data_IF_342759480459
#
_entry.id   IF_342759480459
#
_cell.length_a   1.000
_cell.length_b   1.000
_cell.length_c   1.000
_cell.angle_alpha   90.00
_cell.angle_beta   90.00
_cell.angle_gamma   90.00
#
_symmetry.space_group_name_H-M   'P 1'
#
loop_
_entity.id
_entity.type
_entity.pdbx_description
1 polymer ?
#
# COMPACT_ATOMS: atom_id res chain seq x y z
N UNK A 1 5.17 -2.05 36.35
CA UNK A 1 5.20 -2.11 34.84
C UNK A 1 6.17 -0.46 34.61
N UNK A 2 5.36 0.41 34.70
CA UNK A 2 6.01 1.53 34.15
C UNK A 2 6.91 1.93 35.02
N UNK A 3 7.09 1.72 36.55
CA UNK A 3 7.87 2.43 37.09
C UNK A 3 9.61 1.49 37.17
N UNK A 4 9.62 0.21 36.51
CA UNK A 4 10.24 -0.41 36.30
C UNK A 4 11.13 0.23 35.26
N UNK A 5 10.32 -0.17 34.01
CA UNK A 5 10.65 0.49 33.14
C UNK A 5 11.29 1.55 32.45
N UNK A 6 10.78 2.71 33.21
CA UNK A 6 11.06 4.43 33.35
C UNK A 6 12.48 4.37 33.99
N UNK A 7 12.40 3.61 35.39
CA UNK A 7 13.63 3.22 36.02
C UNK A 7 15.23 2.23 35.40
N UNK A 8 14.56 1.74 34.84
CA UNK A 8 15.42 1.07 33.47
C UNK A 8 15.75 1.98 32.51
N UNK A 9 15.09 2.92 31.64
CA UNK A 9 15.36 3.67 30.85
C UNK A 9 16.11 4.68 30.96
N UNK A 10 15.89 5.39 32.50
CA UNK A 10 17.14 6.76 32.64
C UNK A 10 17.69 5.81 33.38
N UNK A 11 18.49 4.42 34.49
CA UNK A 11 19.60 4.23 34.64
C UNK A 11 20.52 3.26 32.94
N UNK A 12 19.88 3.07 31.86
CA UNK A 12 20.16 2.83 30.57
C UNK A 12 20.96 3.82 29.96
N UNK A 13 21.43 5.05 30.81
CA UNK A 13 21.96 5.80 29.57
C UNK A 13 23.14 5.90 28.95
N UNK A 14 23.24 4.90 28.55
CA UNK A 14 24.38 3.98 27.42
C UNK A 14 23.30 3.78 25.94
N UNK A 15 24.06 3.55 25.08
CA UNK A 15 23.32 2.95 23.73
C UNK A 15 22.75 1.50 24.06
N UNK A 16 21.24 1.44 23.32
CA UNK A 16 20.69 -0.05 23.85
C UNK A 16 21.65 -1.32 23.88
N UNK A 17 22.33 -1.64 22.95
CA UNK A 17 23.66 -2.51 22.78
C UNK A 17 24.75 -2.29 23.77
N UNK A 18 25.16 -1.01 24.19
CA UNK A 18 26.56 -1.32 25.08
C UNK A 18 26.20 -1.25 26.79
N UNK A 19 24.82 -1.50 27.16
CA UNK A 19 24.24 -2.28 28.34
C UNK A 19 24.47 -3.58 28.56
N UNK A 20 24.58 -4.23 27.25
CA UNK A 20 24.99 -5.66 27.28
C UNK A 20 26.26 -6.52 28.02
N UNK A 21 26.74 -5.32 28.22
CA UNK A 21 28.59 -5.53 28.55
C UNK A 21 28.84 -5.58 30.21
N UNK A 22 27.73 -5.56 30.76
CA UNK A 22 26.88 -5.80 32.25
C UNK A 22 26.91 -7.00 32.63
N UNK A 23 25.56 -7.57 31.41
CA UNK A 23 25.61 -8.90 31.93
C UNK A 23 25.32 -9.37 30.93
N UNK A 24 26.42 -10.28 30.44
CA UNK A 24 26.35 -10.85 28.89
C UNK A 24 24.73 -11.82 28.73
N UNK A 25 24.21 -12.76 29.95
CA UNK A 25 22.95 -13.33 30.03
C UNK A 25 22.00 -12.57 29.27
N UNK A 26 22.25 -11.30 29.55
CA UNK A 26 20.38 -10.82 28.64
C UNK A 26 20.76 -10.06 27.71
N UNK A 27 22.08 -10.18 26.78
CA UNK A 27 22.05 -9.48 25.54
C UNK A 27 21.42 -9.84 24.51
N UNK A 28 21.47 -11.26 24.24
CA UNK A 28 20.23 -11.41 23.50
C UNK A 28 18.80 -11.37 23.22
N UNK A 29 18.00 -11.15 24.75
CA UNK A 29 17.13 -10.59 24.56
C UNK A 29 17.05 -8.66 24.52
N UNK A 30 17.73 -8.40 24.18
CA UNK A 30 18.03 -6.58 24.57
C UNK A 30 18.43 -6.61 22.95
N UNK A 31 19.03 -7.69 22.07
CA UNK A 31 19.15 -7.09 20.39
C UNK A 31 17.25 -8.16 20.09
N UNK A 32 16.83 -8.73 20.75
CA UNK A 32 15.81 -9.29 20.30
C UNK A 32 14.44 -8.42 20.29
N UNK A 33 14.62 -7.58 21.48
CA UNK A 33 13.88 -6.15 21.34
C UNK A 33 13.67 -5.21 20.75
N UNK A 34 15.05 -4.50 19.98
CA UNK A 34 15.19 -4.13 19.28
C UNK A 34 14.84 -4.54 17.55
N UNK A 35 15.33 -6.05 17.64
CA UNK A 35 14.45 -6.45 16.16
C UNK A 35 13.18 -6.02 15.66
N UNK A 36 12.47 -6.25 17.33
CA UNK A 36 11.42 -6.39 16.91
C UNK A 36 10.74 -5.07 16.95
N UNK A 37 10.94 -3.94 17.74
CA UNK A 37 11.02 -2.19 17.84
C UNK A 37 11.03 -1.51 16.38
N UNK A 38 12.03 -2.26 15.41
CA UNK A 38 12.76 -2.22 14.62
C UNK A 38 11.44 -2.56 13.60
N UNK A 39 11.12 -4.12 13.11
CA UNK A 39 10.02 -4.29 12.58
C UNK A 39 9.13 -4.00 12.37
N UNK A 40 8.95 -3.56 13.48
CA UNK A 40 7.50 -2.27 13.99
C UNK A 40 7.25 -1.13 13.55
N UNK A 41 8.71 -0.59 13.85
CA UNK A 41 8.60 0.35 13.42
C UNK A 41 8.29 0.56 11.62
N UNK A 42 8.76 -0.29 10.74
CA UNK A 42 8.66 -0.41 9.34
C UNK A 42 7.26 -1.01 8.99
N UNK A 43 6.78 -1.88 9.73
CA UNK A 43 5.41 -1.53 9.08
C UNK A 43 4.69 -0.59 9.63
N UNK A 44 4.49 0.56 10.75
CA UNK A 44 3.90 1.37 10.87
C UNK A 44 4.19 2.52 10.45
N UNK A 45 5.67 2.99 8.90
CA UNK A 45 5.86 3.67 8.34
C UNK A 45 4.99 3.29 6.97
N UNK A 46 4.97 1.64 6.58
CA UNK A 46 4.36 1.75 5.38
C UNK A 46 2.82 1.84 5.60
N UNK A 47 1.83 1.75 6.47
CA UNK A 47 0.65 1.83 7.06
C UNK A 47 0.46 3.54 6.79
N UNK A 48 1.36 4.27 7.61
CA UNK A 48 1.33 6.33 7.45
C UNK A 48 1.53 5.87 5.56
N UNK A 49 2.61 5.42 4.77
CA UNK A 49 2.65 5.86 3.29
C UNK A 49 1.20 6.00 2.75
N UNK A 50 0.85 4.16 3.10
CA UNK A 50 -0.86 3.95 2.66
C UNK A 50 -1.77 5.56 2.62
N UNK A 51 -1.85 5.97 4.27
CA UNK A 51 -3.03 7.11 4.86
C UNK A 51 -2.49 7.99 4.32
N UNK A 52 -1.27 8.60 3.96
CA UNK A 52 -1.21 9.67 3.28
C UNK A 52 -1.24 9.51 1.47
N UNK A 53 -0.94 8.76 0.38
CA UNK A 53 -1.44 8.14 -0.76
C UNK A 53 -2.86 8.44 -0.62
N UNK A 54 -3.99 8.08 0.51
CA UNK A 54 -5.40 8.03 -0.10
C UNK A 54 -5.99 9.60 1.03
N UNK A 55 -5.36 10.23 1.42
CA UNK A 55 -5.24 11.33 2.31
C UNK A 55 -5.18 12.28 0.49
N UNK A 56 -3.51 12.36 0.41
CA UNK A 56 -3.41 13.24 -1.05
C UNK A 56 -4.49 13.17 -2.39
N UNK A 57 -4.62 11.98 -2.58
CA UNK A 57 -5.93 11.29 -3.66
C UNK A 57 -6.88 11.96 -2.82
N UNK A 58 -7.40 12.21 -2.15
CA UNK A 58 -9.01 12.40 -1.51
C UNK A 58 -8.97 14.54 -1.89
N UNK A 59 -8.04 15.28 -2.23
CA UNK A 59 -7.60 16.70 -2.75
C UNK A 59 -7.91 16.34 -4.44
N UNK A 60 -7.62 15.35 -5.27
CA UNK A 60 -8.09 15.11 -6.79
C UNK A 60 -9.47 15.35 -6.50
N UNK A 61 -9.89 15.43 -8.02
CA UNK A 61 -11.23 15.66 -8.02
C UNK A 61 -11.71 14.52 -8.71
N UNK A 62 -11.26 13.80 -9.09
CA UNK A 62 -11.73 12.41 -9.91
C UNK A 62 -11.15 11.42 -9.73
N UNK A 63 -11.14 10.50 -8.17
CA UNK A 63 -10.30 9.24 -8.48
C UNK A 63 -10.15 8.32 -8.97
N UNK A 64 -8.81 7.60 -9.44
CA UNK A 64 -9.19 6.79 -10.28
C UNK A 64 -10.06 5.01 -9.98
N UNK A 65 -10.07 4.61 -8.50
CA UNK A 65 -10.75 3.63 -8.24
C UNK A 65 -12.12 4.12 -7.94
N UNK A 66 -12.68 5.61 -8.36
CA UNK A 66 -13.85 5.80 -8.11
C UNK A 66 -15.15 4.99 -8.98
N UNK A 67 -14.42 5.15 -10.39
CA UNK A 67 -15.03 4.63 -11.52
C UNK A 67 -14.67 3.13 -12.04
N UNK A 68 -15.66 2.71 -13.00
CA UNK A 68 -15.44 1.73 -13.61
C UNK A 68 -14.89 2.39 -15.22
N UNK A 69 -14.88 3.31 -15.18
CA UNK A 69 -14.68 4.14 -16.22
C UNK A 69 -13.22 4.05 -16.84
N UNK A 70 -12.18 2.82 -16.56
CA UNK A 70 -10.40 3.07 -16.76
C UNK A 70 -9.96 2.12 -17.46
N UNK A 71 -8.96 1.79 -18.26
CA UNK A 71 -8.11 1.44 -19.30
C UNK A 71 -7.94 -0.10 -18.68
N UNK A 72 -7.61 -0.38 -17.57
CA UNK A 72 -7.19 -1.36 -16.15
C UNK A 72 -8.59 -2.41 -15.92
N UNK A 73 -9.42 -1.61 -16.07
CA UNK A 73 -10.89 -2.21 -15.67
C UNK A 73 -11.54 -3.66 -16.14
N UNK A 74 -11.75 -4.48 -15.54
CA UNK A 74 -12.51 -5.80 -16.35
C UNK A 74 -14.05 -5.10 -16.64
N UNK A 75 -14.50 -6.43 -17.43
CA UNK A 75 -16.46 -6.50 -17.56
C UNK A 75 -16.81 -6.83 -16.58
N UNK A 76 -16.44 -7.38 -15.70
CA UNK A 76 -16.64 -7.33 -13.94
C UNK A 76 -16.52 -6.27 -13.02
N UNK A 77 -16.28 -5.13 -13.74
CA UNK A 77 -16.39 -3.86 -12.95
C UNK A 77 -17.47 -3.14 -12.29
N UNK A 78 -17.97 -3.94 -11.06
CA UNK A 78 -19.14 -2.84 -10.67
C UNK A 78 -19.64 -1.84 -9.74
N UNK A 79 -19.79 -0.66 -10.20
CA UNK A 79 -20.40 0.43 -9.75
C UNK A 79 -21.74 0.48 -9.32
N UNK A 80 -22.15 0.97 -8.49
CA UNK A 80 -23.48 1.88 -8.27
C UNK A 80 -24.05 2.75 -9.26
N UNK A 81 -24.91 2.58 -9.81
CA UNK A 81 -25.28 3.61 -10.63
C UNK A 81 -26.98 4.04 -10.22
N UNK A 82 -26.84 5.62 -9.76
CA UNK A 82 -28.20 6.09 -9.34
C UNK A 82 -29.22 5.44 -10.71
N UNK A 83 -28.84 5.95 -11.90
CA UNK A 83 -30.15 5.77 -13.21
C UNK A 83 -30.27 4.60 -12.88
N UNK A 84 -29.98 3.91 -12.50
CA UNK A 84 -30.34 1.95 -12.99
C UNK A 84 -30.38 1.58 -11.10
N UNK A 85 -31.30 2.09 -10.07
CA UNK A 85 -31.11 1.19 -9.08
C UNK A 85 -31.25 -0.06 -8.42
N UNK A 86 -31.98 -0.94 -9.50
CA UNK A 86 -32.16 -2.44 -9.79
C UNK A 86 -30.65 -3.14 -10.25
N UNK A 87 -29.29 -2.16 -10.85
CA UNK A 87 -28.31 -2.95 -11.28
C UNK A 87 -27.86 -3.84 -9.87
N UNK A 88 -28.39 -5.08 -10.13
CA UNK A 88 -27.68 -6.64 -9.18
C UNK A 88 -26.37 -6.41 -9.43
N UNK A 89 -25.89 -6.47 -8.20
CA UNK A 89 -24.48 -7.32 -8.80
C UNK A 89 -23.98 -8.42 -9.25
N UNK A 90 -23.70 -8.74 -10.50
CA UNK A 90 -23.48 -10.32 -10.04
C UNK A 90 -22.81 -11.16 -9.27
N UNK A 91 -22.29 -12.50 -9.46
CA UNK A 91 -21.90 -13.73 -8.85
C UNK A 91 -20.52 -12.92 -8.78
N UNK A 92 -20.35 -12.47 -9.52
CA UNK A 92 -18.21 -12.19 -9.93
C UNK A 92 -18.37 -10.71 -9.88
N UNK A 93 -19.26 -10.04 -10.00
CA UNK A 93 -18.69 -8.57 -9.76
C UNK A 93 -17.59 -8.09 -8.72
N UNK A 94 -16.86 -7.32 -9.01
CA UNK A 94 -15.48 -6.75 -8.54
C UNK A 94 -15.91 -4.80 -8.39
N UNK A 95 -14.95 -4.40 -7.11
CA UNK A 95 -15.38 -2.78 -7.09
C UNK A 95 -14.09 -2.39 -7.84
N UNK A 96 -14.11 -1.49 -8.67
CA UNK A 96 -13.21 -0.45 -8.99
C UNK A 96 -11.61 -0.09 -8.11
N UNK A 97 -12.08 0.37 -6.64
CA UNK A 97 -11.03 0.15 -5.83
C UNK A 97 -9.96 -1.45 -5.78
N UNK A 98 -10.54 -2.93 -6.05
CA UNK A 98 -10.12 -4.18 -5.58
C UNK A 98 -9.31 -4.08 -6.99
N UNK A 99 -9.99 -3.75 -8.33
CA UNK A 99 -9.00 -4.17 -9.92
C UNK A 99 -8.08 -2.75 -9.93
N UNK A 100 -8.51 -1.64 -9.26
CA UNK A 100 -6.90 -0.68 -9.13
C UNK A 100 -6.07 -1.18 -8.52
N UNK A 101 -5.91 -1.95 -7.37
CA UNK A 101 -4.80 -2.31 -6.56
C UNK A 101 -4.33 -3.54 -7.20
N UNK A 102 -4.95 -4.23 -7.72
CA UNK A 102 -4.96 -5.57 -8.81
C UNK A 102 -3.74 -5.44 -9.63
N UNK A 103 -4.23 -4.02 -10.21
CA UNK A 103 -3.40 -3.82 -11.48
C UNK A 103 -2.18 -2.90 -10.85
N UNK A 104 -2.67 -2.15 -10.06
CA UNK A 104 -1.09 -1.41 -9.37
C UNK A 104 -0.09 -2.87 -8.75
N UNK A 105 -0.36 -3.15 -8.33
CA UNK A 105 0.40 -4.27 -7.52
C UNK A 105 1.04 -4.96 -8.62
N UNK A 106 0.44 -5.80 -10.01
CA UNK A 106 0.69 -6.35 -10.99
C UNK A 106 2.21 -5.10 -11.98
N UNK A 107 1.72 -3.98 -12.00
CA UNK A 107 2.04 -3.01 -12.42
C UNK A 107 3.86 -2.40 -11.66
N UNK A 108 3.89 -2.76 -10.12
CA UNK A 108 4.69 -2.38 -9.32
C UNK A 108 5.67 -3.41 -9.51
N UNK A 109 5.67 -4.35 -9.35
CA UNK A 109 6.02 -5.98 -9.70
C UNK A 109 6.34 -6.04 -11.08
N UNK A 110 6.28 -5.38 -12.42
CA UNK A 110 7.01 -4.97 -13.36
C UNK A 110 8.01 -4.34 -13.33
N UNK A 111 7.64 -3.19 -12.48
CA UNK A 111 9.23 -2.51 -11.77
C UNK A 111 10.26 -3.19 -11.59
N UNK A 112 10.20 -4.14 -10.96
CA UNK A 112 11.64 -5.04 -10.75
C UNK A 112 11.55 -6.06 -11.66
N UNK A 113 10.80 -6.19 -12.41
CA UNK A 113 11.11 -8.14 -13.48
C UNK A 113 11.23 -6.69 -14.85
N UNK A 114 12.22 -7.04 -15.53
CA UNK A 114 12.37 -7.22 -17.01
C UNK A 114 11.94 -5.96 -17.68
N UNK A 115 13.32 -5.39 -18.51
CA UNK A 115 12.91 -4.47 -19.41
C UNK A 115 12.30 -5.02 -20.95
N UNK A 116 10.92 -4.88 -20.68
CA UNK A 116 10.37 -5.36 -22.51
C UNK A 116 8.73 -5.25 -21.53
N UNK A 117 8.21 -4.52 -22.81
CA UNK A 117 6.68 -4.45 -22.62
C UNK A 117 6.07 -3.59 -22.23
N UNK A 118 5.88 -2.30 -22.42
CA UNK A 118 4.92 -1.29 -21.86
C UNK A 118 3.75 -1.95 -21.71
N UNK A 119 2.29 -1.80 -21.29
CA UNK A 119 1.21 -1.27 -21.49
C UNK A 119 1.23 -0.31 -22.24
N UNK A 120 0.18 -0.19 -23.07
CA UNK A 120 -0.17 1.19 -23.53
C UNK A 120 -0.79 2.09 -22.83
N UNK A 121 0.80 3.41 -22.78
CA UNK A 121 0.60 4.61 -22.22
C UNK A 121 -1.24 5.80 -22.99
N UNK A 122 -1.63 5.33 -22.64
CA UNK A 122 -2.86 5.93 -23.07
C UNK A 122 -2.91 7.32 -21.76
N UNK A 123 -2.18 7.91 -22.58
CA UNK A 123 -1.81 9.82 -21.77
C UNK A 123 -3.22 10.22 -22.72
N UNK A 124 -4.38 10.46 -21.64
CA UNK A 124 -5.42 11.22 -22.13
C UNK A 124 -5.04 12.83 -22.47
N UNK A 125 -4.76 13.01 -24.31
CA UNK A 125 -4.98 14.16 -24.79
C UNK A 125 -5.31 14.13 -26.06
N UNK A 126 -6.51 14.10 -26.21
CA UNK A 126 -7.62 14.83 -27.50
C UNK A 126 -6.88 13.83 -28.50
N UNK A 127 -7.49 12.42 -29.01
CA UNK A 127 -7.36 12.13 -30.95
C UNK A 127 -8.28 11.32 -30.92
N UNK A 128 -9.28 11.31 -31.72
CA UNK A 128 -10.45 10.27 -32.21
C UNK A 128 -9.22 9.32 -33.38
N UNK A 129 -9.92 7.93 -33.58
CA UNK A 129 -10.19 7.10 -34.52
C UNK A 129 -8.97 5.94 -34.27
N UNK A 130 -9.66 4.83 -33.70
CA UNK A 130 -8.98 3.43 -34.33
C UNK A 130 -8.05 3.11 -34.28
N UNK A 131 -7.55 1.57 -33.16
CA UNK A 131 -6.96 0.56 -33.27
C UNK A 131 -7.44 -0.53 -33.76
N UNK A 132 -7.22 -0.80 -35.37
CA UNK A 132 -7.57 -1.95 -35.70
C UNK A 132 -6.49 -2.95 -35.47
N UNK A 133 -6.91 -4.38 -35.08
CA UNK A 133 -5.51 -5.21 -34.91
C UNK A 133 -5.99 -5.96 -36.21
N UNK A 134 -5.32 -6.48 -36.72
CA UNK A 134 -4.96 -7.58 -37.63
C UNK A 134 -4.56 -9.17 -36.80
#
# INVERSE_FOLDING_TARGET
MFYLEVAMGQYLSRGGIGIWDIAPMFKGIGIASLTIVTLSNIYYMVIVAWILFYLIASFTQVLPWKHCDNHWNTENCWEYNVTDPDSIPHNKSVTPIVEFWEWDSTSAGAASASGTSRPCLKVQTHCPRVCRSQ
#
